data_IF_802329079471
#
_entry.id   IF_802329079471
#
_cell.length_a   1.000
_cell.length_b   1.000
_cell.length_c   1.000
_cell.angle_alpha   90.00
_cell.angle_beta   90.00
_cell.angle_gamma   90.00
#
_symmetry.space_group_name_H-M   'P 1'
#
loop_
_entity.id
_entity.type
_entity.pdbx_description
1 polymer ?
#
# COMPACT_ATOMS: atom_id res chain seq x y z
N UNK A 1 12.42 47.23 -8.42
CA UNK A 1 13.31 47.43 -7.44
C UNK A 1 12.60 47.82 -5.73
N UNK A 2 12.10 47.39 -5.00
CA UNK A 2 11.02 47.62 -3.60
C UNK A 2 13.10 48.03 -2.72
N UNK A 3 12.90 49.37 -2.36
CA UNK A 3 14.39 50.12 -1.26
C UNK A 3 13.37 49.15 -0.28
N UNK A 4 14.95 48.68 0.07
CA UNK A 4 15.00 47.81 1.46
C UNK A 4 16.73 47.26 1.48
N UNK A 5 16.87 46.90 2.89
CA UNK A 5 17.97 45.81 3.17
C UNK A 5 18.29 44.47 2.52
N UNK A 6 19.17 44.16 2.07
CA UNK A 6 19.61 42.99 1.27
C UNK A 6 21.00 42.50 1.65
N UNK A 7 21.08 41.06 1.17
CA UNK A 7 22.24 40.48 2.28
C UNK A 7 23.33 40.74 1.16
N UNK A 8 24.58 40.99 1.51
CA UNK A 8 25.95 40.87 0.83
C UNK A 8 25.73 40.03 0.08
N UNK A 9 27.02 40.06 -1.20
CA UNK A 9 27.08 39.22 -2.60
C UNK A 9 27.48 37.72 -1.68
N UNK A 10 27.35 36.88 -1.78
CA UNK A 10 27.50 35.30 -1.79
C UNK A 10 27.03 34.74 -0.40
N UNK A 11 26.05 35.88 0.47
CA UNK A 11 25.08 35.41 1.56
C UNK A 11 23.72 35.38 1.50
N UNK A 12 22.80 34.42 2.23
CA UNK A 12 21.08 34.57 2.38
C UNK A 12 20.96 34.71 3.30
N UNK A 13 19.28 34.88 3.24
CA UNK A 13 19.16 35.58 4.59
C UNK A 13 18.14 34.68 5.28
N UNK A 14 18.32 34.07 6.40
CA UNK A 14 17.46 32.85 6.74
C UNK A 14 16.24 33.31 7.70
N UNK A 15 15.88 32.40 8.52
CA UNK A 15 14.08 32.74 8.81
C UNK A 15 14.63 33.31 10.30
N UNK A 16 16.09 33.72 10.56
CA UNK A 16 15.89 34.79 11.95
C UNK A 16 16.32 36.16 11.12
N UNK A 17 16.62 36.64 9.99
CA UNK A 17 16.87 37.58 9.03
C UNK A 17 18.31 37.78 9.71
N UNK A 18 19.16 36.44 9.96
CA UNK A 18 20.36 37.26 9.56
C UNK A 18 21.05 36.76 8.37
N UNK A 19 21.92 37.07 7.86
CA UNK A 19 23.05 37.10 6.56
C UNK A 19 23.72 35.51 6.67
N UNK A 20 23.36 35.06 6.24
CA UNK A 20 24.10 33.55 6.61
C UNK A 20 25.40 33.11 5.14
N UNK A 21 26.00 31.90 5.52
CA UNK A 21 26.17 31.42 4.58
C UNK A 21 25.25 30.12 3.71
N UNK A 22 25.42 29.89 2.26
CA UNK A 22 24.59 28.76 1.61
C UNK A 22 24.35 27.45 2.08
N UNK A 23 26.35 27.24 2.75
CA UNK A 23 26.23 25.94 3.19
C UNK A 23 25.83 25.81 4.83
N UNK A 24 25.10 26.86 5.47
CA UNK A 24 24.89 26.42 6.74
C UNK A 24 23.33 26.45 7.31
N UNK A 25 22.36 26.69 5.68
CA UNK A 25 21.15 26.42 5.46
C UNK A 25 20.70 25.31 6.00
N UNK A 26 19.65 25.42 6.97
CA UNK A 26 18.97 23.58 6.85
C UNK A 26 18.21 23.46 5.72
N UNK A 27 18.05 22.17 5.81
CA UNK A 27 17.00 21.55 4.46
C UNK A 27 15.86 21.19 5.32
N UNK A 28 15.03 21.21 4.68
CA UNK A 28 13.65 20.79 5.12
C UNK A 28 12.86 19.09 4.52
N UNK A 29 12.44 18.39 5.69
CA UNK A 29 11.86 16.94 4.75
C UNK A 29 10.55 16.81 5.97
N UNK A 30 9.62 16.16 5.82
CA UNK A 30 8.44 15.81 6.82
C UNK A 30 7.74 17.01 7.65
N UNK A 31 7.85 17.98 7.34
CA UNK A 31 7.65 18.83 7.75
C UNK A 31 8.54 20.22 8.62
N UNK A 32 9.54 19.25 9.26
CA UNK A 32 10.87 19.42 10.01
C UNK A 32 12.03 20.31 9.50
N UNK A 33 12.38 20.72 9.89
CA UNK A 33 13.73 21.48 9.58
C UNK A 33 15.19 20.68 10.42
N UNK A 34 16.36 20.58 9.39
CA UNK A 34 17.21 19.46 9.40
C UNK A 34 18.78 20.16 9.19
N UNK A 35 19.76 20.31 10.40
CA UNK A 35 20.72 21.06 10.40
C UNK A 35 21.66 20.51 8.86
N UNK A 36 22.44 21.48 8.16
CA UNK A 36 23.57 21.02 7.29
C UNK A 36 24.28 19.23 7.70
N UNK A 37 24.87 18.61 6.86
CA UNK A 37 25.12 17.38 7.21
C UNK A 37 24.54 15.95 8.12
N UNK A 38 23.28 16.74 7.86
CA UNK A 38 22.12 15.16 8.32
C UNK A 38 21.88 14.55 7.85
N UNK A 39 21.58 13.42 8.02
CA UNK A 39 21.47 12.20 7.20
C UNK A 39 19.64 11.75 8.06
N UNK A 40 19.04 11.45 6.08
CA UNK A 40 17.73 10.55 6.22
C UNK A 40 17.63 9.72 5.59
N UNK A 41 16.96 9.03 5.42
CA UNK A 41 16.57 7.77 4.47
C UNK A 41 15.29 8.59 3.28
N UNK A 42 15.40 8.05 1.85
CA UNK A 42 14.10 8.00 1.42
C UNK A 42 14.04 7.17 0.47
N UNK A 43 13.18 6.31 0.86
CA UNK A 43 12.94 4.72 0.74
C UNK A 43 14.12 4.09 1.24
N UNK A 44 14.98 3.52 -0.19
CA UNK A 44 16.24 2.75 -0.15
C UNK A 44 17.68 3.59 -0.01
N UNK A 45 17.39 4.74 -0.59
CA UNK A 45 18.24 5.97 -0.78
C UNK A 45 18.79 6.41 0.91
N UNK A 46 19.87 6.96 1.03
CA UNK A 46 20.84 7.53 2.00
C UNK A 46 20.88 8.85 1.66
N UNK A 47 19.93 10.24 2.13
CA UNK A 47 20.50 11.38 1.65
C UNK A 47 21.18 12.28 2.86
N UNK A 48 21.26 13.22 2.17
CA UNK A 48 22.93 14.23 3.13
C UNK A 48 21.92 15.50 2.86
N UNK A 49 21.70 16.50 3.79
CA UNK A 49 21.43 17.88 3.52
C UNK A 49 22.87 18.54 3.27
N UNK A 50 22.91 19.34 2.21
CA UNK A 50 23.82 20.30 1.43
C UNK A 50 22.99 21.10 1.11
N UNK A 51 23.51 22.53 1.43
CA UNK A 51 22.90 23.74 0.61
C UNK A 51 21.46 24.07 0.46
N UNK A 52 20.83 23.88 1.78
CA UNK A 52 19.03 23.50 1.82
C UNK A 52 18.95 22.82 0.73
N UNK A 53 19.62 21.50 0.31
CA UNK A 53 18.78 20.53 -0.62
C UNK A 53 19.07 19.11 -0.22
N UNK A 54 18.56 18.07 -0.29
CA UNK A 54 18.77 16.60 0.05
C UNK A 54 19.64 16.43 -1.38
N UNK A 55 20.61 16.27 -0.77
CA UNK A 55 21.47 14.70 -1.73
C UNK A 55 21.63 13.45 -1.59
N UNK A 56 20.55 13.31 -2.11
CA UNK A 56 20.45 11.66 -2.30
C UNK A 56 20.91 10.46 -2.98
N UNK A 57 21.22 8.72 -2.63
CA UNK A 57 21.67 8.13 -3.37
C UNK A 57 20.62 7.70 -4.64
N UNK A 58 21.25 7.36 -5.87
CA UNK A 58 20.28 7.24 -7.24
C UNK A 58 19.70 5.83 -6.72
N UNK A 59 19.73 4.68 -6.03
CA UNK A 59 19.68 3.28 -6.20
C UNK A 59 18.40 3.30 -6.62
N UNK A 60 17.51 2.58 -7.44
CA UNK A 60 16.47 1.51 -7.64
C UNK A 60 15.79 1.01 -6.37
N UNK A 61 15.15 1.45 -5.61
CA UNK A 61 14.32 1.09 -4.31
C UNK A 61 12.99 -0.16 -4.94
N UNK A 62 13.32 -1.24 -3.98
CA UNK A 62 11.62 -1.84 -4.29
C UNK A 62 9.93 -1.51 -4.22
N UNK A 63 9.82 -1.94 -5.05
CA UNK A 63 8.30 -1.03 -5.02
C UNK A 63 7.36 -2.44 -4.28
N UNK A 64 6.81 -1.17 -3.52
CA UNK A 64 5.55 -2.10 -2.57
C UNK A 64 3.49 -1.72 -3.64
N UNK A 65 3.35 -3.30 -3.71
CA UNK A 65 1.83 -2.93 -3.66
C UNK A 65 0.94 -3.60 -2.61
N UNK A 66 0.03 -2.80 -2.64
CA UNK A 66 -1.23 -2.85 -1.77
C UNK A 66 -2.67 -2.99 -2.31
N UNK A 67 -2.78 -4.45 -1.28
CA UNK A 67 -4.47 -4.87 -1.41
C UNK A 67 -5.21 -5.21 -0.10
N UNK A 68 -5.79 -4.03 0.37
CA UNK A 68 -6.34 -3.90 2.46
C UNK A 68 -7.68 -3.52 1.82
N UNK A 69 -8.61 -4.40 2.90
CA UNK A 69 -9.78 -3.96 3.15
C UNK A 69 -10.86 -4.55 1.89
N UNK A 70 -10.10 -4.63 0.81
CA UNK A 70 -11.18 -4.75 -0.65
C UNK A 70 -12.52 -4.63 -0.18
N UNK A 71 -12.50 -3.31 -0.62
CA UNK A 71 -11.72 -2.98 -2.32
C UNK A 71 -10.46 -2.26 -2.81
N UNK A 72 -9.84 -1.84 -1.81
CA UNK A 72 -8.88 -0.69 -1.91
C UNK A 72 -7.33 -1.27 -2.24
N UNK A 73 -6.66 -0.52 -3.10
CA UNK A 73 -5.20 -0.90 -3.50
C UNK A 73 -4.73 0.34 -3.52
N UNK A 74 -3.57 0.21 -3.36
CA UNK A 74 -1.85 1.04 -3.66
C UNK A 74 -1.10 0.34 -4.51
N UNK A 75 -1.07 0.92 -6.38
CA UNK A 75 0.06 0.31 -7.44
C UNK A 75 0.96 0.42 -6.43
N UNK A 76 2.19 0.06 -7.44
CA UNK A 76 3.58 0.15 -7.06
C UNK A 76 4.37 1.39 -7.30
N UNK A 77 3.43 2.63 -8.02
CA UNK A 77 4.17 3.86 -8.15
C UNK A 77 2.91 4.48 -6.84
N UNK A 78 2.01 4.05 -6.33
CA UNK A 78 1.72 4.89 -5.69
C UNK A 78 -0.01 5.33 -6.02
N UNK A 79 -0.50 4.85 -7.34
CA UNK A 79 -1.73 5.28 -7.41
C UNK A 79 -2.99 4.22 -6.82
N UNK A 80 -3.26 4.76 -5.88
CA UNK A 80 -4.85 4.87 -5.21
C UNK A 80 -5.96 4.60 -5.93
N UNK A 81 -6.65 3.43 -5.75
CA UNK A 81 -8.25 3.32 -6.47
C UNK A 81 -8.87 2.27 -5.33
N UNK A 82 -9.77 2.35 -5.48
CA UNK A 82 -11.24 1.34 -5.67
C UNK A 82 -11.94 0.22 -6.52
N UNK A 83 -11.90 -1.00 -6.19
CA UNK A 83 -12.53 -1.65 -7.19
C UNK A 83 -13.54 -2.68 -6.05
N UNK A 84 -14.44 -2.96 -6.12
CA UNK A 84 -15.14 -3.99 -5.34
C UNK A 84 -15.53 -5.31 -6.42
N UNK A 85 -14.57 -5.89 -6.75
CA UNK A 85 -14.82 -7.11 -7.42
C UNK A 85 -14.84 -8.46 -6.37
N UNK A 86 -15.92 -8.91 -6.53
CA UNK A 86 -16.36 -10.50 -5.83
C UNK A 86 -16.04 -11.43 -6.82
N UNK A 87 -14.29 -11.53 -6.83
CA UNK A 87 -14.28 -12.78 -8.17
C UNK A 87 -12.34 -12.72 -7.78
N UNK A 88 -11.58 -13.87 -8.75
CA UNK A 88 -10.53 -13.86 -8.62
C UNK A 88 -9.70 -12.92 -9.64
N UNK A 89 -9.20 -11.96 -9.06
CA UNK A 89 -8.11 -11.16 -9.98
C UNK A 89 -6.99 -11.05 -9.84
N UNK A 90 -6.00 -10.77 -10.66
CA UNK A 90 -4.68 -10.80 -11.58
C UNK A 90 -3.89 -9.29 -10.46
N UNK A 91 -3.60 -9.64 -9.16
CA UNK A 91 -2.65 -8.49 -8.36
C UNK A 91 -1.58 -7.47 -9.26
N UNK A 92 -0.27 -8.77 -9.29
CA UNK A 92 0.91 -9.04 -10.45
C UNK A 92 1.12 -9.99 -10.58
N UNK A 93 1.05 -9.80 -12.40
CA UNK A 93 1.95 -10.86 -13.29
C UNK A 93 3.26 -10.12 -14.30
N UNK A 94 4.49 -11.13 -13.75
CA UNK A 94 5.57 -10.82 -14.80
C UNK A 94 5.39 -11.31 -16.34
N UNK A 95 6.13 -10.45 -17.46
CA UNK A 95 5.69 -10.36 -18.38
C UNK A 95 6.35 -11.48 -19.52
N UNK A 96 7.65 -12.11 -18.64
CA UNK A 96 8.19 -13.17 -19.59
C UNK A 96 7.40 -14.28 -18.59
N UNK A 97 6.26 -14.08 -17.76
CA UNK A 97 5.66 -15.78 -17.56
C UNK A 97 6.38 -16.31 -16.17
N UNK A 98 7.65 -15.45 -15.82
CA UNK A 98 7.97 -16.00 -14.24
C UNK A 98 7.73 -16.20 -13.27
N UNK A 99 6.41 -15.68 -12.91
CA UNK A 99 5.40 -15.21 -11.68
C UNK A 99 3.84 -14.92 -12.11
N UNK A 100 3.00 -15.04 -11.00
CA UNK A 100 1.78 -14.44 -11.17
C UNK A 100 1.23 -14.64 -9.95
N UNK A 101 0.70 -13.51 -9.18
CA UNK A 101 0.16 -13.28 -7.92
C UNK A 101 -0.97 -12.65 -8.13
N UNK A 102 -2.25 -13.70 -7.69
CA UNK A 102 -3.66 -13.44 -7.85
C UNK A 102 -4.20 -13.27 -6.49
N UNK A 103 -5.21 -12.56 -6.01
CA UNK A 103 -6.24 -12.87 -5.03
C UNK A 103 -7.78 -12.89 -5.40
N UNK A 104 -8.33 -14.00 -4.59
CA UNK A 104 -9.38 -14.06 -4.24
C UNK A 104 -10.62 -13.40 -3.66
N UNK A 105 -11.57 -12.79 -3.71
CA UNK A 105 -12.37 -11.72 -3.48
C UNK A 105 -13.81 -12.37 -3.26
N UNK A 106 -14.03 -12.46 -2.24
CA UNK A 106 -15.83 -13.06 -1.82
C UNK A 106 -16.27 -11.98 -0.97
N UNK A 107 -18.04 -11.83 -1.19
CA UNK A 107 -18.52 -11.01 -0.26
C UNK A 107 -18.66 -11.14 1.29
N UNK A 108 -18.08 -10.43 1.93
CA UNK A 108 -17.93 -10.67 3.20
C UNK A 108 -18.96 -9.42 4.65
N UNK A 109 -20.07 -9.48 3.80
CA UNK A 109 -21.14 -8.67 4.54
C UNK A 109 -22.58 -9.12 3.52
N UNK A 110 -23.28 -8.10 4.20
CA UNK A 110 -24.86 -8.01 3.29
C UNK A 110 -24.49 -6.76 2.29
N UNK A 111 -23.65 -5.17 2.58
CA UNK A 111 -23.30 -4.25 1.86
C UNK A 111 -22.73 -4.20 0.32
N UNK A 112 -22.69 -6.00 0.00
CA UNK A 112 -22.07 -6.14 -0.87
C UNK A 112 -20.56 -5.52 -1.01
N UNK A 113 -20.06 -5.34 0.01
CA UNK A 113 -18.29 -4.98 0.46
C UNK A 113 -17.68 -6.80 0.38
N UNK A 114 -16.36 -6.97 -0.34
CA UNK A 114 -16.10 -7.86 -0.48
C UNK A 114 -14.70 -8.53 0.70
N UNK A 115 -13.97 -9.62 0.65
CA UNK A 115 -12.77 -9.63 1.38
C UNK A 115 -11.90 -10.61 0.92
N UNK A 116 -10.75 -10.23 1.13
CA UNK A 116 -10.12 -11.31 0.41
C UNK A 116 -9.98 -12.76 1.00
N UNK A 117 -10.24 -14.10 0.13
CA UNK A 117 -10.64 -15.48 0.69
C UNK A 117 -9.36 -16.00 0.59
N UNK A 118 -8.45 -15.58 -0.34
CA UNK A 118 -6.76 -16.33 -0.72
C UNK A 118 -6.20 -15.30 -1.58
N UNK A 119 -4.79 -15.75 -1.40
CA UNK A 119 -3.88 -15.20 -2.59
C UNK A 119 -3.54 -16.32 -3.35
N UNK A 120 -2.73 -16.59 -4.23
CA UNK A 120 -2.35 -17.64 -5.01
C UNK A 120 -1.04 -17.03 -5.38
N UNK A 121 -0.03 -17.59 -5.56
CA UNK A 121 1.53 -17.22 -5.96
C UNK A 121 1.36 -18.50 -6.85
N UNK A 122 1.70 -18.67 -7.91
CA UNK A 122 2.08 -19.71 -9.04
C UNK A 122 3.75 -18.84 -9.54
N UNK A 123 4.65 -20.01 -9.34
CA UNK A 123 6.26 -19.36 -9.36
C UNK A 123 6.53 -20.87 -10.63
N UNK A 124 6.45 -20.77 -12.17
CA UNK A 124 6.71 -21.83 -12.49
C UNK A 124 5.72 -22.97 -12.45
N UNK A 125 5.87 -24.29 -12.24
CA UNK A 125 5.70 -25.39 -11.69
C UNK A 125 4.72 -25.30 -10.21
N UNK A 126 4.88 -24.46 -9.42
CA UNK A 126 5.12 -24.22 -7.85
C UNK A 126 3.61 -23.20 -7.78
N UNK A 127 2.85 -23.59 -7.33
CA UNK A 127 1.80 -23.02 -6.57
C UNK A 127 1.43 -23.10 -5.20
N UNK A 128 1.26 -21.73 -4.35
CA UNK A 128 1.04 -21.88 -3.64
C UNK A 128 0.01 -20.85 -2.96
N UNK A 129 -1.20 -21.85 -2.30
CA UNK A 129 -2.19 -21.04 -2.05
C UNK A 129 -1.96 -20.80 -0.50
N UNK A 130 -2.48 -19.17 -0.25
CA UNK A 130 -2.48 -18.54 0.88
C UNK A 130 -3.95 -19.04 1.31
N UNK A 131 -4.27 -19.48 2.27
CA UNK A 131 -5.93 -19.68 2.54
C UNK A 131 -6.42 -18.37 3.95
N UNK A 132 -7.31 -18.07 4.04
CA UNK A 132 -7.79 -17.50 5.23
C UNK A 132 -7.51 -17.84 6.32
N UNK A 133 -7.44 -17.35 7.31
CA UNK A 133 -6.66 -17.68 9.00
C UNK A 133 -5.20 -18.18 8.87
N UNK A 134 -4.35 -18.64 7.24
CA UNK A 134 -2.84 -18.53 7.63
C UNK A 134 -2.57 -20.17 7.03
N UNK A 135 -3.62 -20.70 7.09
CA UNK A 135 -3.31 -22.53 6.52
C UNK A 135 -2.49 -21.54 5.06
N UNK A 136 -1.70 -22.88 4.85
CA UNK A 136 -0.99 -22.87 3.31
C UNK A 136 -0.90 -24.06 2.67
N UNK A 137 -0.86 -24.30 1.47
CA UNK A 137 -1.16 -25.56 0.74
C UNK A 137 0.38 -25.07 -0.57
N UNK A 138 0.88 -25.78 -0.51
CA UNK A 138 1.79 -26.24 -2.02
C UNK A 138 1.77 -26.92 -2.51
N UNK A 139 1.09 -27.01 -4.17
CA UNK A 139 0.38 -28.16 -4.62
C UNK A 139 -0.71 -28.85 -4.25
N UNK A 140 -1.04 -28.29 -4.02
CA UNK A 140 -2.30 -29.26 -3.02
C UNK A 140 -2.24 -29.56 -2.03
N UNK A 141 -0.82 -30.00 -1.27
CA UNK A 141 -0.34 -30.35 -0.14
C UNK A 141 -0.56 -29.07 0.84
N UNK A 142 -1.15 -29.38 2.00
CA UNK A 142 -0.92 -28.60 3.39
C UNK A 142 0.36 -28.58 3.61
N UNK A 143 0.70 -27.05 4.02
CA UNK A 143 2.17 -26.97 4.81
C UNK A 143 2.39 -25.91 5.91
N UNK A 144 3.01 -26.37 6.90
CA UNK A 144 3.43 -25.22 8.02
C UNK A 144 4.55 -24.89 7.92
N UNK A 145 4.91 -23.20 7.89
CA UNK A 145 5.91 -22.69 7.78
C UNK A 145 6.33 -22.76 9.58
N UNK A 146 7.83 -22.85 9.21
CA UNK A 146 8.54 -22.30 8.45
C UNK A 146 8.60 -23.43 7.03
N UNK A 147 8.94 -22.78 5.85
CA UNK A 147 9.29 -23.95 4.82
C UNK A 147 10.21 -23.24 3.55
N UNK A 148 11.26 -24.47 3.38
CA UNK A 148 12.00 -23.65 1.99
C UNK A 148 11.91 -24.55 0.72
N UNK A 149 11.70 -24.69 -0.30
CA UNK A 149 12.18 -24.97 -1.72
C UNK A 149 13.02 -25.24 -1.87
N UNK A 150 14.29 -25.87 -2.09
CA UNK A 150 15.48 -25.54 -2.74
C UNK A 150 15.36 -25.60 -4.55
N UNK A 151 14.24 -25.90 -5.15
CA UNK A 151 14.06 -25.92 -6.62
C UNK A 151 13.86 -24.32 -6.81
N UNK A 152 13.25 -23.76 -6.84
CA UNK A 152 12.59 -21.95 -7.06
C UNK A 152 12.98 -21.33 -5.71
N UNK A 153 13.87 -21.93 -4.84
CA UNK A 153 14.40 -20.84 -3.83
C UNK A 153 13.57 -20.13 -3.10
N UNK A 154 12.03 -20.84 -2.87
CA UNK A 154 10.76 -20.19 -2.30
C UNK A 154 11.02 -20.71 -1.05
N UNK A 155 10.54 -19.52 -0.07
CA UNK A 155 10.66 -19.89 1.35
C UNK A 155 9.20 -19.29 1.77
N UNK A 156 8.63 -20.06 2.62
CA UNK A 156 7.49 -19.99 3.60
C UNK A 156 7.68 -19.53 4.85
N UNK A 157 7.29 -18.77 5.33
CA UNK A 157 7.94 -18.12 7.12
C UNK A 157 6.45 -17.47 7.55
N UNK A 158 6.33 -17.45 9.13
CA UNK A 158 5.59 -16.51 9.63
C UNK A 158 6.52 -15.03 9.96
N UNK A 159 6.02 -13.90 9.96
CA UNK A 159 6.50 -12.13 10.52
C UNK A 159 5.37 -11.42 11.24
N UNK A 160 5.45 -12.04 12.27
CA UNK A 160 4.35 -11.70 13.09
C UNK A 160 2.89 -12.40 12.94
N UNK A 161 1.96 -11.27 11.91
CA UNK A 161 0.30 -11.70 12.20
C UNK A 161 0.71 -12.15 10.52
N UNK A 162 1.69 -11.96 9.52
CA UNK A 162 1.72 -12.00 8.26
C UNK A 162 2.74 -13.45 7.83
N UNK A 163 1.53 -14.21 7.07
CA UNK A 163 2.12 -15.18 6.14
C UNK A 163 3.34 -14.56 5.18
N UNK A 164 4.62 -14.94 5.07
CA UNK A 164 5.30 -14.46 4.38
C UNK A 164 6.14 -15.54 3.55
N UNK A 165 5.76 -14.76 2.21
CA UNK A 165 6.70 -15.93 0.98
C UNK A 165 7.58 -15.37 0.43
N UNK A 166 9.02 -15.62 0.13
CA UNK A 166 9.83 -15.05 -0.31
C UNK A 166 10.24 -16.07 -1.69
N UNK A 167 10.37 -15.17 -2.63
CA UNK A 167 11.33 -16.01 -3.91
C UNK A 167 12.62 -15.27 -3.96
N UNK A 168 14.02 -16.46 -4.90
CA UNK A 168 15.30 -15.63 -5.29
C UNK A 168 14.75 -14.93 -6.75
N UNK A 169 13.27 -14.93 -7.25
CA UNK A 169 13.14 -13.88 -8.19
C UNK A 169 13.29 -11.95 -7.83
N UNK A 170 13.23 -11.83 -6.34
CA UNK A 170 12.85 -10.89 -5.85
C UNK A 170 11.41 -10.52 -5.23
N UNK A 171 10.76 -11.54 -5.74
CA UNK A 171 9.59 -11.73 -5.11
C UNK A 171 8.99 -11.74 -3.95
N UNK A 172 8.51 -11.03 -2.90
CA UNK A 172 7.59 -11.17 -2.06
C UNK A 172 6.24 -10.87 -2.18
N UNK A 173 5.66 -11.50 -0.93
CA UNK A 173 3.91 -11.68 -0.57
C UNK A 173 4.27 -11.37 0.51
N UNK A 174 3.33 -10.53 1.17
CA UNK A 174 3.14 -10.55 3.31
C UNK A 174 1.01 -10.90 2.68
N UNK A 175 0.50 -11.73 3.86
CA UNK A 175 -0.70 -11.64 4.00
C UNK A 175 -1.19 -11.39 5.37
N UNK A 176 -2.16 -11.05 6.08
CA UNK A 176 -1.89 -11.27 7.79
C UNK A 176 -3.11 -12.39 7.51
N UNK A 177 -3.52 -13.22 6.39
CA UNK A 177 -4.58 -14.43 6.42
C UNK A 177 -6.35 -13.85 6.81
N UNK A 178 -6.40 -12.64 6.07
CA UNK A 178 -7.34 -11.71 6.28
C UNK A 178 -7.04 -10.87 5.48
N UNK A 179 -7.68 -9.38 5.45
CA UNK A 179 -7.54 -8.31 4.63
C UNK A 179 -6.56 -7.70 3.82
N UNK A 180 -4.89 -7.72 4.04
CA UNK A 180 -4.07 -6.99 3.80
C UNK A 180 -3.43 -7.72 2.90
N UNK A 181 -2.77 -7.56 1.75
CA UNK A 181 -1.81 -8.28 0.87
C UNK A 181 -0.86 -7.14 0.61
N UNK A 182 0.54 -7.38 0.81
CA UNK A 182 1.45 -6.31 0.49
C UNK A 182 2.39 -7.57 -0.25
N UNK A 183 2.36 -7.08 -1.70
CA UNK A 183 3.02 -7.42 -2.82
C UNK A 183 4.59 -6.24 -3.00
N UNK A 184 5.62 -7.30 -2.94
CA UNK A 184 6.91 -6.30 -2.96
C UNK A 184 8.00 -6.87 -4.06
N UNK A 185 7.95 -5.77 -5.18
CA UNK A 185 9.26 -6.37 -5.92
C UNK A 185 10.36 -5.86 -5.94
N UNK A 186 11.35 -6.13 -6.29
CA UNK A 186 12.66 -6.02 -6.36
C UNK A 186 12.99 -4.87 -7.90
N UNK A 187 13.84 -3.99 -7.81
CA UNK A 187 13.80 -3.05 -8.78
C UNK A 187 14.19 -3.68 -10.34
N UNK A 188 14.68 -4.95 -10.20
CA UNK A 188 14.60 -5.39 -11.98
C UNK A 188 13.05 -5.67 -12.20
N UNK A 189 12.28 -5.98 -11.70
CA UNK A 189 10.98 -5.72 -12.43
C UNK A 189 10.23 -4.29 -12.31
N UNK A 190 11.01 -3.66 -12.15
CA UNK A 190 10.52 -2.20 -13.13
C UNK A 190 10.41 -2.18 -14.75
N UNK A 191 8.83 -2.31 -14.93
CA UNK A 191 8.35 -1.73 -16.37
C UNK A 191 8.37 -3.39 -16.75
N UNK A 192 8.45 -4.46 -16.05
CA UNK A 192 7.99 -6.21 -16.37
C UNK A 192 7.13 -6.57 -16.13
N UNK A 193 6.06 -5.99 -15.26
CA UNK A 193 5.00 -6.48 -14.81
C UNK A 193 3.86 -5.75 -15.07
N UNK A 194 2.65 -6.21 -15.15
CA UNK A 194 1.00 -5.66 -14.89
C UNK A 194 0.29 -6.65 -14.45
N UNK A 195 -0.96 -5.72 -14.19
CA UNK A 195 -1.96 -6.15 -13.06
C UNK A 195 -2.65 -5.19 -12.52
N UNK A 196 -3.78 -5.74 -11.53
CA UNK A 196 -3.99 -4.32 -10.35
C UNK A 196 -3.14 -3.75 -9.60
N UNK A 197 -1.66 -3.69 -9.79
CA UNK A 197 -0.78 -3.12 -8.90
C UNK A 197 0.14 -2.41 -9.74
N UNK A 198 -0.38 -1.85 -11.25
CA UNK A 198 0.43 -1.20 -12.04
C UNK A 198 1.09 -2.19 -12.57
N UNK A 199 2.17 -1.30 -13.61
CA UNK A 199 3.58 -1.49 -14.27
C UNK A 199 5.12 -1.17 -13.46
N UNK A 200 4.97 -0.73 -12.56
CA UNK A 200 6.07 -0.31 -11.73
C UNK A 200 7.25 -0.33 -12.54
N UNK A 201 7.03 1.30 -13.33
CA UNK A 201 7.52 2.42 -13.85
C UNK A 201 8.26 3.84 -13.41
N UNK A 202 7.73 3.62 -12.42
CA UNK A 202 7.37 4.91 -11.24
C UNK A 202 6.46 6.23 -12.24
N UNK A 203 5.66 5.87 -12.96
CA UNK A 203 4.53 6.49 -13.32
C UNK A 203 3.43 5.92 -13.20
N UNK A 204 2.94 6.93 -12.10
CA UNK A 204 1.23 6.72 -11.40
C UNK A 204 0.37 6.91 -12.13
N UNK A 205 0.30 7.56 -13.50
CA UNK A 205 -0.81 8.50 -14.26
C UNK A 205 -1.06 7.41 -15.41
N UNK A 206 -0.50 6.30 -15.93
CA UNK A 206 -0.61 4.97 -16.71
C UNK A 206 -0.81 3.94 -16.24
N UNK A 207 -1.03 3.45 -15.04
CA UNK A 207 -1.12 2.70 -13.60
C UNK A 207 -2.14 1.91 -13.78
N UNK A 208 -3.45 2.40 -14.64
CA UNK A 208 -5.24 2.02 -14.52
C UNK A 208 -4.87 1.48 -15.95
N UNK A 209 -3.86 0.79 -16.19
CA UNK A 209 -3.82 0.17 -18.31
C UNK A 209 -4.67 -1.41 -17.97
N UNK A 210 -5.10 -1.41 -18.78
CA UNK A 210 -6.34 -2.78 -19.12
C UNK A 210 -5.50 -3.67 -18.99
N UNK A 211 -5.77 -5.29 -19.25
CA UNK A 211 -4.64 -6.36 -19.39
C UNK A 211 -4.50 -6.24 -21.13
N UNK A 212 -4.90 -5.29 -21.90
CA UNK A 212 -4.31 -5.20 -23.82
C UNK A 212 -3.66 -3.90 -23.72
N UNK A 213 -3.17 -3.06 -22.27
CA UNK A 213 -2.37 -2.21 -22.36
C UNK A 213 -3.06 -0.76 -22.65
N UNK A 214 -4.12 -0.78 -22.47
CA UNK A 214 -4.84 0.51 -23.02
C UNK A 214 -5.17 0.84 -21.23
N UNK A 215 -4.85 2.78 -21.24
CA UNK A 215 -5.70 3.16 -19.95
C UNK A 215 -6.54 3.53 -20.18
N UNK A 216 -7.15 2.86 -18.88
CA UNK A 216 -8.88 2.88 -18.64
C UNK A 216 -8.99 4.36 -17.56
N UNK A 217 -10.26 4.68 -18.45
CA UNK A 217 -11.09 6.42 -17.55
C UNK A 217 -11.38 5.78 -16.18
N UNK A 218 -11.58 4.94 -15.48
CA UNK A 218 -12.44 4.65 -14.18
C UNK A 218 -11.62 3.12 -13.46
N UNK A 219 -11.77 2.82 -12.71
CA UNK A 219 -11.11 1.96 -11.92
C UNK A 219 -11.81 0.64 -11.68
N UNK A 220 -13.05 0.46 -12.46
CA UNK A 220 -13.56 -0.41 -12.60
C UNK A 220 -13.98 -1.16 -14.23
N UNK A 221 -13.64 -0.20 -15.20
CA UNK A 221 -13.11 -0.46 -16.21
C UNK A 221 -11.89 -1.43 -16.27
N UNK A 222 -10.43 -0.59 -15.52
CA UNK A 222 -9.42 -1.36 -15.37
C UNK A 222 -9.54 -2.51 -14.63
N UNK A 223 -10.39 -2.84 -13.40
CA UNK A 223 -10.45 -3.83 -12.50
C UNK A 223 -11.24 -4.89 -13.50
N UNK A 224 -11.95 -4.82 -14.20
CA UNK A 224 -12.69 -5.77 -14.74
C UNK A 224 -11.98 -6.65 -16.18
N UNK A 225 -11.19 -5.63 -16.32
CA UNK A 225 -9.97 -6.23 -17.50
C UNK A 225 -8.78 -7.39 -16.67
N UNK A 226 -9.01 -7.30 -15.53
CA UNK A 226 -7.96 -8.57 -15.05
C UNK A 226 -8.63 -9.42 -13.77
N UNK A 227 -10.06 -9.44 -14.23
CA UNK A 227 -10.97 -10.82 -13.87
C UNK A 227 -9.70 -11.90 -14.42
N UNK A 228 -9.87 -13.48 -13.23
CA UNK A 228 -9.12 -14.04 -13.71
C UNK A 228 -9.95 -14.91 -15.37
N UNK A 229 -10.85 -15.17 -14.58
CA UNK A 229 -12.46 -16.29 -15.48
C UNK A 229 -13.60 -14.94 -15.95
N UNK A 230 -13.64 -15.38 -17.18
CA UNK A 230 -15.08 -14.95 -18.17
C UNK A 230 -16.06 -15.00 -17.16
N UNK A 231 -16.45 -16.06 -16.24
CA UNK A 231 -17.12 -16.22 -15.60
C UNK A 231 -17.54 -15.50 -14.63
N UNK A 232 -16.44 -14.36 -14.01
CA UNK A 232 -16.70 -13.14 -13.13
C UNK A 232 -17.30 -12.07 -13.53
N UNK A 233 -18.29 -11.78 -12.77
CA UNK A 233 -19.35 -10.64 -12.88
C UNK A 233 -18.45 -9.88 -13.19
N UNK A 234 -19.01 -8.45 -14.00
CA UNK A 234 -18.33 -7.13 -13.89
C UNK A 234 -18.69 -6.22 -12.99
N UNK A 235 -18.35 -5.36 -12.98
CA UNK A 235 -18.38 -4.40 -11.18
C UNK A 235 -18.82 -3.54 -12.06
N UNK A 236 -19.61 -2.51 -11.73
CA UNK A 236 -20.31 -1.60 -12.04
C UNK A 236 -20.49 -0.78 -10.86
N UNK A 237 -19.26 0.55 -10.57
CA UNK A 237 -19.74 1.48 -9.43
C UNK A 237 -20.58 2.15 -9.58
N UNK A 238 -21.17 2.60 -11.02
CA UNK A 238 -21.75 3.61 -11.10
C UNK A 238 -23.58 4.05 -10.13
N UNK A 239 -23.37 2.61 -9.40
CA UNK A 239 -24.95 2.34 -8.78
C UNK A 239 -24.30 2.15 -7.40
N UNK A 240 -23.41 1.70 -7.08
CA UNK A 240 -23.11 1.20 -5.45
C UNK A 240 -23.43 2.40 -5.14
N UNK A 241 -24.23 2.15 -3.88
CA UNK A 241 -24.19 2.80 -2.32
C UNK A 241 -22.95 2.63 -1.17
N UNK A 242 -22.83 3.71 -1.31
CA UNK A 242 -21.69 4.05 0.01
C UNK A 242 -22.60 3.18 1.19
N UNK A 243 -21.66 1.95 1.71
CA UNK A 243 -21.84 1.49 2.78
C UNK A 243 -22.61 1.86 3.90
N UNK A 244 -21.78 3.31 4.08
CA UNK A 244 -22.17 3.67 5.80
C UNK A 244 -23.60 4.29 5.47
N UNK A 245 -24.60 4.54 3.86
CA UNK A 245 -25.47 4.95 4.00
C UNK A 245 -26.18 3.48 3.63
N UNK A 246 -25.96 2.60 3.52
CA UNK A 246 -26.80 1.27 3.64
C UNK A 246 -26.89 1.01 4.89
N UNK A 247 -25.74 0.95 5.72
CA UNK A 247 -25.83 0.91 6.93
C UNK A 247 -26.05 2.08 7.78
N UNK A 248 -26.81 3.05 8.28
CA UNK A 248 -26.86 4.24 8.50
C UNK A 248 -26.45 4.34 10.29
N UNK A 249 -27.14 2.93 11.24
CA UNK A 249 -26.80 2.48 12.44
C UNK A 249 -25.34 2.54 12.36
N UNK A 250 -24.54 2.80 11.68
CA UNK A 250 -22.74 2.15 11.68
C UNK A 250 -22.22 3.63 11.92
N UNK A 251 -22.76 3.96 10.80
CA UNK A 251 -21.92 5.38 10.36
C UNK A 251 -21.30 5.96 11.74
N UNK A 252 -22.30 6.59 12.71
CA UNK A 252 -21.59 7.16 13.97
C UNK A 252 -20.06 6.46 14.59
N UNK A 253 -20.48 5.20 14.38
CA UNK A 253 -19.09 3.99 15.22
C UNK A 253 -17.73 4.37 14.44
N UNK A 254 -18.12 4.13 12.91
CA UNK A 254 -16.63 3.72 12.29
C UNK A 254 -16.33 5.13 12.35
N UNK A 255 -17.22 6.87 11.87
CA UNK A 255 -16.30 7.55 12.15
C UNK A 255 -15.98 8.04 13.44
N UNK A 256 -16.53 7.33 14.56
CA UNK A 256 -15.59 7.91 15.35
C UNK A 256 -14.55 7.24 15.93
N UNK A 257 -14.53 5.80 15.70
CA UNK A 257 -13.40 4.89 15.72
C UNK A 257 -12.01 5.49 15.07
N UNK A 258 -12.36 5.40 13.19
CA UNK A 258 -11.31 5.73 12.10
C UNK A 258 -10.54 7.08 12.74
N UNK A 259 -11.57 8.14 13.44
CA UNK A 259 -10.68 9.58 14.11
C UNK A 259 -9.70 8.95 14.42
N UNK A 260 -9.27 8.28 14.92
CA UNK A 260 -7.69 8.10 15.47
C UNK A 260 -6.63 8.58 14.76
N UNK A 261 -6.75 8.43 13.24
CA UNK A 261 -6.16 8.38 11.93
C UNK A 261 -5.67 9.84 11.95
N UNK A 262 -7.05 10.59 12.30
CA UNK A 262 -6.49 12.33 12.47
C UNK A 262 -6.06 12.87 13.00
N UNK A 263 -5.92 12.44 14.35
CA UNK A 263 -5.67 12.22 15.76
C UNK A 263 -4.32 13.16 16.08
N UNK A 264 -3.68 13.86 16.91
CA UNK A 264 -2.24 14.20 17.66
C UNK A 264 -1.38 12.71 17.19
N UNK A 265 -2.23 11.26 17.81
CA UNK A 265 -1.09 10.40 17.90
C UNK A 265 -0.36 9.95 16.73
N UNK A 266 -1.60 10.17 15.12
CA UNK A 266 -0.39 9.87 13.71
C UNK A 266 -0.04 11.19 13.37
N UNK A 267 -0.12 12.48 14.13
CA UNK A 267 0.29 13.81 13.17
C UNK A 267 1.97 13.81 13.25
N UNK A 268 3.08 13.10 13.54
CA UNK A 268 4.47 12.80 12.60
C UNK A 268 3.78 12.39 11.52
N UNK A 269 3.00 11.28 11.01
CA UNK A 269 3.05 10.88 9.72
C UNK A 269 2.00 11.60 8.65
N UNK A 270 1.72 12.84 8.86
CA UNK A 270 0.47 13.61 7.86
C UNK A 270 1.26 13.98 6.90
N UNK A 271 2.11 14.79 7.16
CA UNK A 271 2.82 15.59 5.92
C UNK A 271 3.92 14.18 5.41
N UNK A 272 3.76 13.06 5.62
CA UNK A 272 4.77 12.24 4.90
C UNK A 272 3.76 11.20 3.90
N UNK A 273 2.51 11.17 4.76
CA UNK A 273 1.35 10.15 4.13
C UNK A 273 0.16 10.44 4.43
N UNK A 274 -0.75 11.45 2.78
CA UNK A 274 -1.54 11.83 3.25
C UNK A 274 -3.31 11.14 4.36
N UNK A 275 -3.47 11.44 5.24
CA UNK A 275 -4.68 10.81 6.01
C UNK A 275 -5.96 10.66 5.37
N UNK A 276 -6.29 11.81 4.84
CA UNK A 276 -7.60 11.59 4.65
C UNK A 276 -8.25 10.39 3.69
N UNK A 277 -7.50 10.24 2.85
CA UNK A 277 -7.81 8.42 2.22
C UNK A 277 -8.10 7.41 3.38
N UNK A 278 -7.13 7.20 3.87
CA UNK A 278 -6.98 6.20 4.77
C UNK A 278 -8.17 6.17 5.86
N UNK A 279 -8.44 7.53 6.49
CA UNK A 279 -9.52 8.06 7.27
C UNK A 279 -10.98 7.64 6.31
N UNK A 280 -11.11 7.74 5.45
CA UNK A 280 -12.19 7.48 4.08
C UNK A 280 -12.61 5.74 3.78
N UNK A 281 -11.54 5.27 3.54
CA UNK A 281 -11.37 3.92 3.64
C UNK A 281 -11.39 3.14 5.21
N UNK A 282 -11.00 3.61 5.85
CA UNK A 282 -11.45 2.74 7.16
C UNK A 282 -13.37 2.83 7.32
N UNK A 283 -13.57 4.33 7.06
CA UNK A 283 -14.85 4.60 7.51
C UNK A 283 -15.71 3.43 6.47
N UNK A 284 -15.56 3.69 4.94
CA UNK A 284 -15.91 2.59 4.36
C UNK A 284 -16.62 0.98 5.04
N UNK A 285 -14.21 0.47 4.91
CA UNK A 285 -14.81 -0.60 5.39
C UNK A 285 -15.43 -1.16 7.20
N UNK A 286 -15.37 -0.49 7.96
CA UNK A 286 -16.15 -0.18 9.25
C UNK A 286 -17.68 -0.31 9.02
N UNK A 287 -17.91 0.40 8.05
CA UNK A 287 -19.74 0.65 7.28
C UNK A 287 -19.93 -0.66 6.93
N UNK A 288 -18.88 -1.03 6.25
CA UNK A 288 -19.22 -2.53 5.49
C UNK A 288 -19.48 -3.91 6.01
N UNK A 289 -18.47 -3.83 7.29
CA UNK A 289 -18.89 -5.30 7.52
C UNK A 289 -19.46 -5.58 8.88
N UNK A 290 -20.80 -5.81 8.56
CA UNK A 290 -22.18 -5.96 9.35
C UNK A 290 -22.29 -7.20 10.08
N UNK A 291 -21.19 -8.41 8.98
CA UNK A 291 -22.12 -9.73 9.39
C UNK A 291 -21.09 -10.66 10.64
N UNK A 292 -20.40 -9.74 11.47
CA UNK A 292 -19.34 -10.20 12.34
C UNK A 292 -18.10 -10.23 12.17
N UNK A 293 -17.12 -9.72 12.86
CA UNK A 293 -15.96 -9.36 12.16
C UNK A 293 -15.48 -8.01 12.12
N UNK A 294 -16.28 -7.08 12.36
CA UNK A 294 -16.28 -5.35 12.33
C UNK A 294 -14.89 -5.36 12.84
N UNK A 295 -14.21 -5.66 14.18
CA UNK A 295 -13.29 -5.15 14.46
C UNK A 295 -12.30 -5.17 13.91
N UNK A 296 -11.93 -6.80 12.95
CA UNK A 296 -11.63 -6.96 12.27
C UNK A 296 -11.00 -5.86 11.31
N UNK A 297 -12.32 -5.69 10.88
CA UNK A 297 -11.93 -4.25 9.44
C UNK A 297 -11.27 -3.30 10.02
N UNK A 298 -11.96 -2.77 11.21
CA UNK A 298 -11.75 -1.66 11.74
C UNK A 298 -10.34 -1.40 11.96
N UNK A 299 -9.66 -2.53 12.30
CA UNK A 299 -7.95 -2.72 13.18
C UNK A 299 -7.32 -3.10 11.65
N UNK A 300 -7.58 -3.67 10.67
CA UNK A 300 -6.96 -3.77 9.88
C UNK A 300 -6.86 -2.72 9.08
N UNK A 301 -7.90 -2.17 8.96
CA UNK A 301 -7.61 -0.98 8.05
C UNK A 301 -6.82 0.56 8.97
N UNK A 302 -7.25 0.61 10.27
CA UNK A 302 -5.93 1.72 10.83
C UNK A 302 -4.53 1.40 10.90
N UNK A 303 -4.01 -0.29 10.41
CA UNK A 303 -3.42 -0.93 10.74
C UNK A 303 -2.49 -0.83 9.70
N UNK A 304 -3.13 -0.51 8.51
CA UNK A 304 -2.72 -0.16 7.03
C UNK A 304 -1.93 1.41 6.75
N UNK A 305 -2.47 2.24 7.43
CA UNK A 305 -2.52 3.37 8.02
C UNK A 305 -1.11 3.45 8.25
N UNK A 306 -0.78 3.15 9.39
CA UNK A 306 0.04 2.70 10.48
C UNK A 306 1.61 1.65 9.74
N UNK A 307 1.25 1.25 9.02
CA UNK A 307 2.28 0.21 8.06
C UNK A 307 2.76 1.49 6.65
N UNK A 308 1.78 2.37 6.46
CA UNK A 308 2.27 3.01 5.34
C UNK A 308 3.72 4.42 5.93
N UNK A 309 3.33 4.41 7.18
CA UNK A 309 3.89 5.58 7.56
C UNK A 309 5.09 5.07 8.23
N UNK A 310 5.53 3.56 8.52
CA UNK A 310 6.58 2.90 9.00
C UNK A 310 7.43 2.78 7.93
N UNK A 311 6.64 2.52 6.84
CA UNK A 311 7.60 2.65 5.30
C UNK A 311 8.22 4.01 5.00
N UNK A 312 7.83 4.93 5.71
CA UNK A 312 8.23 5.88 5.16
C UNK A 312 9.52 6.58 6.83
N UNK A 313 9.39 5.47 7.44
CA UNK A 313 10.34 5.76 8.99
C UNK A 313 9.30 5.84 10.31
N UNK A 314 8.56 6.42 10.11
CA UNK A 314 7.56 6.60 11.11
C UNK A 314 7.11 5.64 11.89
N UNK A 315 7.16 4.75 12.88
CA UNK A 315 6.44 4.08 13.63
C UNK A 315 5.94 4.98 15.10
N UNK A 316 4.31 4.25 14.88
CA UNK A 316 3.30 4.84 15.58
C UNK A 316 3.01 3.32 16.18
N UNK A 317 3.02 3.60 17.92
CA UNK A 317 2.38 2.42 18.59
C UNK A 317 1.12 3.27 19.07
N UNK A 318 -0.11 2.65 18.09
CA UNK A 318 -1.33 2.99 18.21
C UNK A 318 -2.33 1.86 18.95
N UNK A 319 -1.77 0.87 18.78
CA UNK A 319 -2.56 -0.58 19.79
C UNK A 319 -3.10 -0.31 21.02
N UNK A 320 -4.22 -0.65 21.53
CA UNK A 320 -4.53 -0.11 23.13
C UNK A 320 -5.49 -0.97 23.35
N UNK A 321 -6.38 -1.20 25.04
CA UNK A 321 -6.85 -2.05 25.16
C UNK A 321 -8.45 -1.45 25.32
N UNK A 322 -8.78 -0.63 24.55
CA UNK A 322 -9.94 0.37 24.01
C UNK A 322 -9.80 0.37 22.41
N UNK A 323 -8.48 0.19 21.74
CA UNK A 323 -8.96 -0.07 20.62
C UNK A 323 -7.77 -1.10 19.56
N UNK A 324 -8.13 -2.40 19.29
CA UNK A 324 -7.59 -3.09 18.52
C UNK A 324 -5.78 -3.69 18.72
#
# INVERSE_FOLDING_TARGET
>A
CVSGCNCPEGLVLDDSGQCVPPDVCPCRHGGELYPPGSKIRQGCNACVCRRQRWQCGSEDCAGTCVATGDPHYITFDGKAFSFLGDCEYVLVRETGGLFTVTAENVPCGTSGVTCTKSVVVVLGNTVVHMLRGRDVTVNGVSVRPPKTYSGNGLTLQRAGLFLLLLSRLGLTVLWDGGTRVYVRLHPQHRGRVAGLCGNFDRDAENDLASRQGVLEPTADLFGNSWRVSLLCPEVDGADAEHPCTENPHRATWARKRCSILTQRLFAPCHDEVPCQRFYDWCVFDACGCDSGGDCECLCTAIATYAEECGQRGIHVRWRSQDLC
#
